data_IF_344868813593
#
_entry.id   IF_344868813593
#
_cell.length_a   1.000
_cell.length_b   1.000
_cell.length_c   1.000
_cell.angle_alpha   90.00
_cell.angle_beta   90.00
_cell.angle_gamma   90.00
#
_symmetry.space_group_name_H-M   'P 1'
#
loop_
_entity.id
_entity.type
_entity.pdbx_description
1 polymer ?
#
# COMPACT_ATOMS: atom_id res chain seq x y z
N UNK A 1 8.24 11.40 8.55
CA UNK A 1 7.47 12.09 7.21
C UNK A 1 6.64 11.87 7.23
N UNK A 2 5.10 12.01 7.33
CA UNK A 2 3.87 11.70 7.19
C UNK A 2 3.94 10.61 5.46
N UNK A 3 4.09 8.95 5.49
CA UNK A 3 4.60 8.22 4.09
C UNK A 3 3.38 8.34 3.17
N UNK A 4 1.82 9.03 3.88
CA UNK A 4 0.86 9.28 2.80
C UNK A 4 0.65 10.40 2.36
N UNK A 5 0.97 9.72 0.89
CA UNK A 5 0.69 10.71 -0.10
C UNK A 5 0.55 10.02 -1.08
N UNK A 6 -0.51 10.97 -1.93
CA UNK A 6 -1.00 10.32 -3.20
C UNK A 6 -0.25 11.33 -4.50
N UNK A 7 1.00 10.60 -4.67
CA UNK A 7 1.77 10.97 -5.43
C UNK A 7 2.86 12.28 -4.95
N UNK A 8 3.07 13.27 -5.15
CA UNK A 8 3.77 14.36 -4.33
C UNK A 8 2.67 15.36 -3.43
N UNK A 9 1.65 14.62 -3.43
CA UNK A 9 0.67 15.58 -2.72
C UNK A 9 0.78 15.76 -1.27
N UNK A 10 1.21 16.35 -0.68
CA UNK A 10 1.69 16.11 0.83
C UNK A 10 0.90 16.28 1.95
N UNK A 11 -0.26 17.21 1.26
CA UNK A 11 -1.79 17.30 2.14
C UNK A 11 -2.87 16.37 1.86
N UNK A 12 -2.28 15.35 1.23
CA UNK A 12 -3.22 14.17 1.25
C UNK A 12 -3.48 13.80 2.59
N UNK A 13 -4.73 13.50 3.35
CA UNK A 13 -4.88 13.01 4.37
C UNK A 13 -6.80 12.34 3.75
N UNK A 14 -6.58 10.62 3.68
CA UNK A 14 -7.34 10.21 3.25
C UNK A 14 -8.08 9.74 4.23
N UNK A 15 -9.87 9.13 4.21
CA UNK A 15 -10.11 8.29 5.37
C UNK A 15 -9.49 7.08 5.47
N UNK A 16 -9.08 6.94 6.55
CA UNK A 16 -8.02 5.23 6.41
C UNK A 16 -8.56 4.24 7.63
N UNK A 17 -9.36 3.19 7.38
CA UNK A 17 -9.94 2.43 8.82
C UNK A 17 -8.96 1.47 8.54
N UNK A 18 -8.11 1.39 10.00
CA UNK A 18 -7.34 -0.09 10.32
C UNK A 18 -7.52 -0.44 11.56
N UNK A 19 -7.41 -1.85 10.86
CA UNK A 19 -7.94 -3.11 12.14
C UNK A 19 -6.81 -3.50 12.30
N UNK A 20 -6.66 -4.39 13.05
CA UNK A 20 -5.60 -5.14 14.04
C UNK A 20 -5.63 -6.16 14.80
N UNK A 21 -5.49 -7.48 14.32
CA UNK A 21 -5.55 -8.45 15.33
C UNK A 21 -4.48 -9.17 15.93
N UNK A 22 -4.01 -9.53 16.98
CA UNK A 22 -3.01 -9.77 17.55
C UNK A 22 -2.94 -11.29 18.18
N UNK A 23 -1.97 -12.06 18.11
CA UNK A 23 -1.74 -13.32 18.83
C UNK A 23 -0.19 -13.72 19.17
N UNK A 24 0.42 -14.47 20.15
CA UNK A 24 1.11 -14.72 20.40
C UNK A 24 2.39 -14.67 19.49
N UNK A 25 2.22 -15.17 18.16
CA UNK A 25 3.42 -15.14 17.60
C UNK A 25 3.24 -14.41 16.20
N UNK A 26 2.14 -13.71 15.71
CA UNK A 26 1.79 -13.28 15.05
C UNK A 26 0.52 -12.13 14.94
N UNK A 27 0.46 -11.43 13.91
CA UNK A 27 -0.27 -10.29 13.82
C UNK A 27 -1.13 -10.48 12.11
N UNK A 28 -2.25 -9.80 12.30
CA UNK A 28 -2.77 -9.39 11.06
C UNK A 28 -3.34 -7.96 11.30
N UNK A 29 -3.09 -6.88 10.13
CA UNK A 29 -3.33 -5.41 9.76
C UNK A 29 -4.54 -5.82 8.97
N UNK A 30 -5.43 -5.32 8.70
CA UNK A 30 -6.34 -5.14 7.61
C UNK A 30 -6.53 -3.60 7.46
N UNK A 31 -6.28 -3.14 6.32
CA UNK A 31 -6.55 -1.57 6.15
C UNK A 31 -7.59 -1.23 4.95
N UNK A 32 -8.35 -0.16 4.96
CA UNK A 32 -9.54 0.30 3.85
C UNK A 32 -9.02 1.77 3.86
N UNK A 33 -8.85 1.88 2.43
CA UNK A 33 -8.84 3.81 1.71
C UNK A 33 -10.35 3.47 1.03
N UNK A 34 -11.27 4.16 0.61
CA UNK A 34 -12.23 4.40 0.15
C UNK A 34 -11.49 5.19 -1.43
N UNK A 35 -12.06 4.33 -2.77
CA UNK A 35 -11.32 3.99 -4.05
C UNK A 35 -11.48 5.60 -4.48
N UNK A 36 -12.88 6.42 -3.96
CA UNK A 36 -12.71 7.99 -4.76
C UNK A 36 -11.20 8.96 -3.79
N UNK A 37 -10.95 8.38 -2.66
CA UNK A 37 -9.92 9.06 -2.10
C UNK A 37 -8.48 8.69 -2.81
N UNK A 38 -8.52 7.27 -3.69
CA UNK A 38 -7.30 7.04 -4.21
C UNK A 38 -7.72 7.23 -5.35
N UNK A 39 -8.62 7.73 -6.60
CA UNK A 39 -8.64 7.85 -7.81
C UNK A 39 -9.88 8.53 -8.43
N UNK A 40 -9.59 9.49 -9.31
CA UNK A 40 -11.09 10.12 -9.49
C UNK A 40 -11.75 9.15 -10.13
N UNK A 41 -11.54 7.91 -10.97
CA UNK A 41 -11.83 6.88 -12.27
C UNK A 41 -11.64 5.61 -11.58
N UNK A 42 -13.42 5.25 -10.57
CA UNK A 42 -13.20 4.04 -10.59
C UNK A 42 -13.14 2.50 -11.00
N UNK A 43 -12.10 1.86 -10.74
CA UNK A 43 -12.22 1.03 -11.32
C UNK A 43 -12.65 0.04 -11.70
N UNK A 44 -12.90 -0.66 -12.75
CA UNK A 44 -14.11 -1.37 -13.41
C UNK A 44 -13.16 -3.11 -13.66
N UNK A 45 -13.99 -4.08 -13.83
CA UNK A 45 -13.82 -5.31 -14.22
C UNK A 45 -12.58 -4.77 -15.31
N UNK A 46 -11.23 -5.64 -15.40
CA UNK A 46 -9.86 -5.82 -16.25
C UNK A 46 -9.36 -3.95 -16.16
N UNK A 47 -9.66 -3.24 -14.92
CA UNK A 47 -8.98 -2.45 -14.80
C UNK A 47 -7.54 -2.52 -13.98
N UNK A 48 -6.55 -2.53 -14.44
CA UNK A 48 -4.84 -2.79 -13.98
C UNK A 48 -4.15 -1.46 -13.13
N UNK A 49 -3.95 -1.67 -12.03
CA UNK A 49 -2.92 -1.02 -11.47
C UNK A 49 -1.39 -1.97 -10.68
N UNK A 50 -0.89 -1.08 -10.85
CA UNK A 50 0.47 -1.55 -10.22
C UNK A 50 0.29 -0.78 -8.78
N UNK A 51 1.01 -2.35 -8.03
CA UNK A 51 0.37 -2.19 -6.63
C UNK A 51 1.90 -3.12 -5.51
N UNK A 52 2.50 -2.14 -4.94
CA UNK A 52 3.26 -2.57 -3.42
C UNK A 52 2.45 -2.44 -2.41
N UNK A 53 3.15 -3.70 -1.63
CA UNK A 53 2.95 -3.49 0.09
C UNK A 53 3.93 -3.93 0.79
N UNK A 54 4.89 -3.53 1.68
CA UNK A 54 6.18 -3.37 2.25
C UNK A 54 5.95 -3.31 4.08
N UNK A 55 6.36 -4.48 4.11
CA UNK A 55 6.77 -4.65 6.09
C UNK A 55 7.56 -4.04 6.50
N UNK A 56 7.96 -2.79 7.29
CA UNK A 56 9.39 -2.24 7.75
C UNK A 56 9.06 -3.00 9.14
N UNK A 57 10.42 -3.71 9.46
CA UNK A 57 10.49 -4.24 10.83
C UNK A 57 12.02 -3.41 11.04
N UNK A 58 11.48 -2.72 12.23
CA UNK A 58 12.59 -1.79 12.93
C UNK A 58 13.50 -2.29 13.58
N UNK A 59 15.03 -2.28 13.18
CA UNK A 59 16.08 -2.77 13.70
C UNK A 59 16.51 -3.98 12.73
N UNK A 60 15.66 -4.85 11.70
CA UNK A 60 15.39 -6.00 10.75
C UNK A 60 15.59 -5.50 9.50
N UNK A 61 15.10 -4.96 9.20
CA UNK A 61 15.18 -4.61 7.78
C UNK A 61 13.44 -4.84 7.12
N UNK A 62 13.01 -5.28 5.67
CA UNK A 62 12.34 -4.24 5.00
C UNK A 62 11.52 -5.90 4.08
N UNK A 63 10.75 -6.32 4.50
CA UNK A 63 10.02 -7.41 3.79
C UNK A 63 8.88 -7.10 2.96
N UNK A 64 8.49 -7.25 1.28
CA UNK A 64 8.09 -7.00 0.81
C UNK A 64 7.27 -7.73 -0.28
N UNK A 65 5.92 -7.40 -1.05
CA UNK A 65 4.87 -8.30 -1.70
C UNK A 65 5.92 -8.54 -2.68
N UNK A 66 6.76 -7.76 -3.64
CA UNK A 66 7.36 -7.89 -4.76
C UNK A 66 8.84 -7.68 -4.02
N UNK A 67 9.76 -8.69 -4.50
CA UNK A 67 11.22 -8.30 -3.71
C UNK A 67 11.94 -7.08 -4.83
N UNK A 68 12.47 -6.03 -3.95
CA UNK A 68 12.91 -5.33 -4.08
C UNK A 68 14.08 -4.46 -3.25
N UNK A 69 15.37 -4.50 -3.94
CA UNK A 69 16.42 -4.28 -3.26
C UNK A 69 16.50 -2.76 -2.62
N UNK A 70 16.10 -1.69 -3.47
CA UNK A 70 16.16 -0.52 -3.51
C UNK A 70 15.59 0.58 -2.23
N UNK A 71 16.14 1.39 -1.94
CA UNK A 71 15.32 2.31 -0.66
C UNK A 71 14.92 3.65 -1.52
N UNK A 72 14.66 3.57 -3.03
CA UNK A 72 13.89 4.23 -3.62
C UNK A 72 12.99 3.97 -4.39
N UNK A 73 11.70 3.82 -3.97
CA UNK A 73 10.21 3.14 -4.61
C UNK A 73 10.06 4.30 -5.93
N UNK A 74 9.99 3.45 -6.64
CA UNK A 74 9.04 3.73 -8.34
C UNK A 74 8.04 2.59 -8.91
N UNK A 75 7.08 2.89 -9.30
CA UNK A 75 5.96 2.22 -9.67
C UNK A 75 6.23 0.98 -10.51
N UNK A 76 7.75 0.93 -11.41
CA UNK A 76 7.92 -0.13 -12.20
C UNK A 76 8.40 -1.56 -11.24
N UNK A 77 8.93 -1.07 -10.17
CA UNK A 77 8.88 -2.63 -9.23
C UNK A 77 8.08 -3.18 -8.35
N UNK A 78 6.71 -2.35 -8.64
CA UNK A 78 4.99 -2.85 -8.08
C UNK A 78 4.52 -4.27 -9.04
N UNK A 79 3.73 -5.06 -8.18
CA UNK A 79 2.97 -5.83 -8.73
C UNK A 79 2.19 -5.82 -9.90
N UNK A 80 1.63 -6.50 -10.70
CA UNK A 80 0.42 -6.37 -11.36
C UNK A 80 -0.86 -6.91 -10.67
N UNK A 81 -2.03 -5.92 -9.75
CA UNK A 81 -3.08 -6.29 -9.67
C UNK A 81 -4.15 -5.79 -10.61
N UNK A 82 -5.03 -6.83 -11.02
CA UNK A 82 -5.95 -7.24 -12.08
C UNK A 82 -7.63 -7.04 -11.38
N UNK A 83 -8.18 -5.84 -11.03
CA UNK A 83 -9.36 -6.07 -10.41
C UNK A 83 -10.58 -6.68 -11.49
N UNK A 84 -11.41 -7.62 -10.68
CA UNK A 84 -12.07 -8.89 -11.52
C UNK A 84 -13.88 -8.03 -11.62
#
# INVERSE_FOLDING_TARGET
YPHDALGRYKNWNPDWFIAVDRQDDRWRVEAAIPLEMLTADFPRAGTTWALGVRRIIPGSGVESLVETETATISPAMFGIFQFQ
#
